data_IF_838428883716
#
_entry.id   IF_838428883716
#
_cell.length_a   1.000
_cell.length_b   1.000
_cell.length_c   1.000
_cell.angle_alpha   90.00
_cell.angle_beta   90.00
_cell.angle_gamma   90.00
#
_symmetry.space_group_name_H-M   'P 1'
#
loop_
_entity.id
_entity.type
_entity.pdbx_description
1 polymer ?
#
# COMPACT_ATOMS: atom_id res chain seq x y z
N UNK A 1 16.42 23.08 -1.67
CA UNK A 1 15.88 22.64 -0.42
C UNK A 1 15.56 23.77 0.22
N UNK A 2 14.46 23.86 0.68
CA UNK A 2 13.84 25.50 1.45
C UNK A 2 14.36 25.36 2.57
N UNK A 3 14.10 26.45 3.19
CA UNK A 3 14.10 26.49 5.00
C UNK A 3 12.60 25.96 5.31
N UNK A 4 11.51 25.99 4.39
CA UNK A 4 9.71 25.86 4.82
C UNK A 4 10.04 24.60 4.85
N UNK A 5 10.98 23.51 4.94
CA UNK A 5 11.51 22.07 4.64
C UNK A 5 11.52 21.25 6.11
N UNK A 6 12.52 22.57 7.39
CA UNK A 6 12.99 22.04 8.31
C UNK A 6 11.51 21.89 9.31
N UNK A 7 10.51 22.09 8.70
CA UNK A 7 9.38 21.37 9.81
C UNK A 7 9.37 19.63 9.77
N UNK A 8 9.97 19.45 8.51
CA UNK A 8 10.65 17.87 8.13
C UNK A 8 11.52 17.40 8.67
N UNK A 9 11.97 15.92 8.92
CA UNK A 9 12.99 15.30 9.21
C UNK A 9 13.89 15.65 7.99
N UNK A 10 15.24 15.17 8.32
CA UNK A 10 16.12 14.74 7.42
C UNK A 10 16.88 16.01 7.01
N UNK A 11 16.46 17.01 6.22
CA UNK A 11 17.65 18.55 5.52
C UNK A 11 18.12 19.11 7.01
N UNK A 12 19.38 19.64 6.55
CA UNK A 12 19.58 20.86 7.95
C UNK A 12 19.46 22.31 7.04
N UNK A 13 19.85 23.41 8.18
CA UNK A 13 19.68 24.78 7.38
C UNK A 13 20.61 25.12 6.29
N UNK A 14 21.59 24.60 6.42
CA UNK A 14 22.95 24.41 6.08
C UNK A 14 23.08 24.27 4.50
N UNK A 15 21.79 23.17 4.16
CA UNK A 15 21.80 22.42 2.86
C UNK A 15 20.55 23.52 2.23
N UNK A 16 20.33 24.88 2.62
CA UNK A 16 18.93 25.46 2.45
C UNK A 16 20.12 26.03 0.58
N UNK A 17 19.06 25.92 -0.68
CA UNK A 17 19.88 26.28 -1.75
C UNK A 17 20.01 25.35 -2.84
N UNK A 18 20.96 24.16 -2.40
CA UNK A 18 20.97 22.91 -3.26
C UNK A 18 19.78 22.28 -3.70
N UNK A 19 20.11 21.74 -4.99
CA UNK A 19 18.69 20.52 -4.92
C UNK A 19 18.59 19.72 -3.77
N UNK A 20 16.99 19.17 -3.85
CA UNK A 20 17.47 18.07 -2.75
C UNK A 20 17.92 16.57 -2.74
N UNK A 21 18.21 16.09 -3.97
CA UNK A 21 18.56 15.38 -4.29
C UNK A 21 20.03 15.18 -4.05
N UNK A 22 20.67 16.24 -4.64
CA UNK A 22 22.29 16.08 -4.35
C UNK A 22 22.58 16.94 -2.54
N UNK A 23 21.87 17.22 -1.92
CA UNK A 23 21.84 17.26 -0.16
C UNK A 23 21.43 16.24 0.24
N UNK A 24 20.87 15.24 -0.36
CA UNK A 24 20.33 13.88 -0.10
C UNK A 24 21.63 12.80 -0.15
N UNK A 25 22.03 13.12 -1.72
CA UNK A 25 23.31 12.47 -1.68
C UNK A 25 24.39 12.70 -0.74
N UNK A 26 24.97 13.68 -0.31
CA UNK A 26 25.89 14.24 0.49
C UNK A 26 25.55 13.77 1.72
N UNK A 27 24.48 14.08 2.23
CA UNK A 27 24.35 12.98 3.60
C UNK A 27 24.02 11.81 3.51
N UNK A 28 23.69 11.42 2.90
CA UNK A 28 23.75 9.69 2.73
C UNK A 28 25.26 8.59 2.36
N UNK A 29 25.82 9.07 1.31
CA UNK A 29 26.95 9.03 1.54
C UNK A 29 27.91 9.15 2.82
N UNK A 30 27.91 9.98 3.15
CA UNK A 30 28.35 10.08 4.88
C UNK A 30 27.94 9.46 6.09
N UNK A 31 26.75 9.10 5.48
CA UNK A 31 25.95 7.73 6.98
C UNK A 31 26.61 6.49 6.24
N UNK A 32 26.62 6.07 5.02
CA UNK A 32 26.93 5.03 4.35
C UNK A 32 27.58 4.72 3.01
N UNK A 33 29.30 4.55 3.24
CA UNK A 33 30.12 4.82 1.94
C UNK A 33 29.81 3.51 1.13
N UNK A 34 29.21 2.74 1.61
CA UNK A 34 29.44 1.56 0.67
C UNK A 34 27.83 1.26 -0.31
N UNK A 35 26.79 2.35 -0.27
CA UNK A 35 25.90 2.26 -1.38
C UNK A 35 26.56 3.24 -1.67
N UNK A 36 25.72 2.62 -3.53
CA UNK A 36 26.07 3.61 -4.65
C UNK A 36 24.69 4.28 -4.50
N UNK A 37 24.68 5.51 -5.16
CA UNK A 37 24.22 6.35 -5.51
C UNK A 37 24.23 7.05 -6.80
N UNK A 38 22.78 7.26 -8.15
CA UNK A 38 22.81 7.44 -8.76
C UNK A 38 21.70 8.60 -8.57
N UNK A 39 21.37 10.12 -8.97
CA UNK A 39 20.33 11.30 -8.60
C UNK A 39 20.02 11.81 -10.19
N UNK A 40 18.83 12.29 -10.25
CA UNK A 40 18.41 13.19 -10.58
C UNK A 40 17.76 14.06 -10.42
N UNK A 41 18.09 15.21 -10.90
CA UNK A 41 17.17 16.56 -10.45
C UNK A 41 16.11 17.02 -11.57
N UNK A 42 15.70 15.94 -11.99
CA UNK A 42 14.25 16.82 -13.09
C UNK A 42 12.90 16.15 -12.93
N UNK A 43 11.80 16.97 -13.62
CA UNK A 43 11.05 16.33 -13.49
C UNK A 43 10.52 15.82 -14.26
N UNK A 44 10.15 14.21 -14.20
CA UNK A 44 9.81 13.02 -14.10
C UNK A 44 8.35 13.16 -15.34
N UNK A 45 7.82 13.88 -15.03
CA UNK A 45 6.39 14.23 -15.75
C UNK A 45 6.11 14.67 -17.39
N UNK A 46 7.62 15.24 -17.64
CA UNK A 46 8.08 15.88 -19.06
C UNK A 46 8.43 14.77 -19.78
N UNK A 47 7.81 14.74 -21.10
CA UNK A 47 8.06 13.93 -22.22
C UNK A 47 9.86 13.51 -22.37
N UNK A 48 10.31 14.23 -22.20
CA UNK A 48 11.76 14.25 -22.70
C UNK A 48 12.12 13.52 -21.05
N UNK A 49 11.83 13.84 -19.93
CA UNK A 49 12.67 12.93 -18.49
C UNK A 49 11.96 11.57 -18.61
N UNK A 50 10.80 11.60 -18.86
CA UNK A 50 9.85 10.08 -18.83
C UNK A 50 10.56 9.12 -19.27
N UNK A 51 11.63 9.76 -20.82
CA UNK A 51 11.95 8.17 -21.27
C UNK A 51 13.06 7.71 -20.38
N UNK A 52 14.37 8.99 -19.84
CA UNK A 52 14.75 9.07 -18.85
C UNK A 52 14.72 7.91 -17.75
N UNK A 53 13.25 8.23 -17.16
CA UNK A 53 12.71 6.88 -15.88
C UNK A 53 12.68 5.89 -16.62
N UNK A 54 12.11 5.42 -17.33
CA UNK A 54 12.06 4.82 -18.40
C UNK A 54 13.80 3.61 -18.33
N UNK A 55 14.44 4.64 -18.53
CA UNK A 55 15.74 3.79 -19.22
C UNK A 55 16.56 3.60 -17.94
N UNK A 56 16.48 4.12 -16.99
CA UNK A 56 16.84 4.34 -15.81
C UNK A 56 16.20 2.83 -14.77
N UNK A 57 14.94 2.65 -14.54
CA UNK A 57 14.37 1.52 -14.11
C UNK A 57 14.54 0.37 -14.76
N UNK A 58 15.04 0.43 -16.18
CA UNK A 58 15.64 -0.97 -17.05
C UNK A 58 16.94 -1.32 -16.82
N UNK A 59 17.59 -0.01 -16.56
CA UNK A 59 18.97 -0.52 -16.46
C UNK A 59 20.13 0.16 -15.27
N UNK A 60 19.01 1.11 -14.64
CA UNK A 60 20.11 1.87 -13.48
C UNK A 60 20.06 1.11 -12.18
N UNK A 61 19.36 -0.51 -12.09
CA UNK A 61 20.02 -1.66 -11.12
C UNK A 61 21.41 -1.60 -10.76
N UNK A 62 21.85 -2.21 -10.18
CA UNK A 62 22.96 -2.97 -9.69
C UNK A 62 23.58 -3.38 -10.89
N UNK A 63 24.63 -3.60 -11.32
CA UNK A 63 25.44 -4.20 -12.14
C UNK A 63 24.31 -3.97 -13.69
N UNK A 64 23.67 -2.94 -13.98
CA UNK A 64 23.26 -2.17 -15.16
C UNK A 64 21.72 -3.03 -15.49
N UNK A 65 21.39 -3.68 -14.64
CA UNK A 65 20.23 -4.41 -14.14
C UNK A 65 18.94 -3.37 -14.48
N UNK A 66 17.90 -4.32 -14.65
CA UNK A 66 16.02 -3.85 -14.00
C UNK A 66 16.55 -3.34 -12.50
N UNK A 67 16.03 -2.66 -12.09
CA UNK A 67 15.84 -1.84 -10.51
C UNK A 67 15.04 -2.87 -9.62
N UNK A 68 15.60 -3.49 -8.47
CA UNK A 68 14.54 -4.67 -8.22
C UNK A 68 13.13 -3.83 -8.17
N UNK A 69 13.17 -2.28 -6.72
CA UNK A 69 11.45 -1.88 -6.52
C UNK A 69 11.83 -0.91 -7.16
N UNK A 70 10.93 0.03 -7.88
CA UNK A 70 10.32 1.25 -7.46
C UNK A 70 9.81 2.18 -6.12
N UNK A 71 10.22 2.95 -5.56
CA UNK A 71 9.26 3.51 -4.68
C UNK A 71 9.04 5.40 -4.68
N UNK A 72 7.40 5.15 -4.60
CA UNK A 72 6.39 6.79 -4.84
C UNK A 72 6.49 7.00 -3.43
N UNK A 73 7.03 8.46 -3.20
CA UNK A 73 7.28 9.17 -1.90
C UNK A 73 6.82 10.71 -2.62
N UNK A 74 6.40 10.57 -3.93
CA UNK A 74 6.03 11.95 -4.43
C UNK A 74 4.27 13.01 -3.79
N UNK A 75 4.34 14.23 -4.40
CA UNK A 75 3.34 14.95 -3.30
C UNK A 75 2.21 15.15 -4.22
N UNK A 76 2.04 14.79 -5.39
CA UNK A 76 1.08 15.31 -6.65
C UNK A 76 0.63 13.81 -7.28
N UNK A 77 -0.21 13.95 -7.98
CA UNK A 77 -0.77 12.94 -8.34
C UNK A 77 -0.70 12.49 -10.14
N UNK A 78 -0.33 14.00 -10.59
CA UNK A 78 0.57 13.72 -12.42
C UNK A 78 1.92 12.71 -11.62
N UNK A 79 2.51 12.95 -10.55
CA UNK A 79 3.82 12.33 -10.67
C UNK A 79 3.69 10.34 -10.33
N UNK A 80 2.66 10.62 -9.82
CA UNK A 80 2.07 8.97 -9.39
C UNK A 80 1.35 8.23 -10.08
N UNK A 81 0.90 9.46 -11.49
CA UNK A 81 0.35 9.03 -12.59
C UNK A 81 1.14 8.09 -13.73
N UNK A 82 2.42 8.90 -13.61
CA UNK A 82 3.69 8.79 -14.41
C UNK A 82 4.39 7.57 -14.03
N UNK A 83 4.44 7.37 -12.58
CA UNK A 83 5.36 6.16 -12.39
C UNK A 83 4.29 5.09 -12.79
N UNK A 84 3.12 4.97 -12.03
CA UNK A 84 1.78 3.76 -12.29
C UNK A 84 2.16 3.71 -14.23
N UNK A 85 2.12 4.37 -15.01
CA UNK A 85 2.49 4.19 -16.29
C UNK A 85 3.94 3.77 -16.95
N UNK A 86 4.58 3.89 -16.20
CA UNK A 86 6.10 3.60 -16.38
C UNK A 86 6.10 2.22 -15.85
N UNK A 87 5.50 1.77 -14.61
CA UNK A 87 5.75 0.65 -13.91
C UNK A 87 4.60 -0.43 -14.57
N UNK A 88 3.69 -0.06 -15.12
CA UNK A 88 2.58 -0.80 -15.71
C UNK A 88 3.42 -1.51 -17.26
N UNK A 89 3.65 -0.67 -17.99
CA UNK A 89 4.82 -1.09 -19.16
C UNK A 89 5.49 -1.37 -18.82
N UNK A 90 6.77 -1.70 -18.28
CA UNK A 90 7.57 -2.15 -18.08
C UNK A 90 7.25 -3.73 -16.87
N UNK A 91 6.03 -3.35 -16.37
CA UNK A 91 6.10 -4.75 -15.19
C UNK A 91 6.89 -4.59 -14.31
N UNK A 92 7.27 -3.29 -13.73
CA UNK A 92 7.99 -3.31 -12.66
C UNK A 92 7.18 -3.37 -11.35
N UNK A 93 7.83 -4.00 -10.36
CA UNK A 93 7.06 -4.09 -9.03
C UNK A 93 7.29 -2.32 -8.44
N UNK A 94 6.46 -1.91 -7.96
CA UNK A 94 6.83 -0.62 -7.18
C UNK A 94 5.73 -0.29 -5.57
N UNK A 95 6.24 0.72 -4.71
CA UNK A 95 5.27 0.80 -3.83
C UNK A 95 5.01 2.41 -3.53
N UNK A 96 3.90 2.54 -3.63
CA UNK A 96 3.35 3.95 -3.11
C UNK A 96 2.88 4.25 -1.85
N UNK A 97 3.70 5.71 -1.48
CA UNK A 97 3.26 6.13 -0.29
C UNK A 97 2.29 7.53 -0.22
N UNK A 98 1.73 8.03 0.57
CA UNK A 98 1.14 9.11 0.65
C UNK A 98 1.21 9.44 2.25
N UNK A 99 0.35 10.52 2.34
CA UNK A 99 0.36 11.54 3.56
C UNK A 99 -1.09 12.35 3.02
N UNK A 100 -1.77 12.70 4.32
CA UNK A 100 -3.11 13.45 3.93
C UNK A 100 -3.01 14.98 4.03
N UNK A 101 -3.38 15.72 3.84
CA UNK A 101 -2.90 17.32 3.49
C UNK A 101 -3.47 18.27 5.24
N UNK A 102 -3.69 16.93 5.71
CA UNK A 102 -3.91 17.42 7.39
C UNK A 102 -2.97 16.62 8.19
N UNK A 103 -2.28 16.26 7.53
CA UNK A 103 -0.96 15.25 8.52
C UNK A 103 -1.40 14.29 9.34
N UNK A 104 -2.60 13.87 9.13
CA UNK A 104 -3.39 12.67 10.46
C UNK A 104 -3.77 11.47 9.81
N UNK A 105 -3.49 11.07 8.34
CA UNK A 105 -3.68 9.82 8.14
C UNK A 105 -1.94 9.64 6.66
N UNK A 106 -1.85 8.84 6.72
CA UNK A 106 -0.88 8.12 5.40
C UNK A 106 -1.36 6.76 5.36
N UNK A 107 -0.23 5.76 4.34
CA UNK A 107 -1.24 4.83 3.43
C UNK A 107 0.52 4.18 3.11
N UNK A 108 0.78 3.31 2.52
CA UNK A 108 1.43 2.64 1.92
C UNK A 108 0.98 1.47 0.80
N UNK A 109 1.08 1.00 -0.26
CA UNK A 109 0.06 0.36 -1.25
C UNK A 109 1.58 -0.45 -2.33
N UNK A 110 1.42 -1.75 -1.56
CA UNK A 110 2.36 -2.81 -2.90
C UNK A 110 2.03 -2.74 -4.20
N UNK A 111 2.32 -2.27 -5.43
CA UNK A 111 1.74 -2.84 -6.44
C UNK A 111 2.60 -3.16 -7.21
N UNK A 112 2.26 -4.66 -7.90
CA UNK A 112 2.61 -5.78 -8.33
C UNK A 112 1.30 -5.70 -10.22
N UNK A 113 2.28 -5.36 -10.85
CA UNK A 113 1.29 -5.14 -12.42
C UNK A 113 0.59 -5.93 -13.03
N UNK A 114 -0.84 -6.00 -12.73
CA UNK A 114 -2.02 -6.96 -12.87
C UNK A 114 -2.16 -7.93 -11.95
N UNK A 115 -1.50 -8.07 -10.31
CA UNK A 115 -2.02 -8.55 -10.01
C UNK A 115 -2.71 -7.99 -8.63
N UNK A 116 -2.25 -6.79 -8.30
CA UNK A 116 -2.89 -5.45 -7.65
C UNK A 116 -3.51 -4.74 -8.11
N UNK A 117 -4.26 -4.05 -7.83
CA UNK A 117 -4.92 -2.87 -8.06
C UNK A 117 -3.55 -1.48 -8.55
N UNK A 118 -3.39 -1.20 -9.92
CA UNK A 118 -2.98 -0.44 -9.99
C UNK A 118 -3.21 1.15 -9.85
N UNK A 119 -2.53 1.76 -9.62
CA UNK A 119 -2.93 3.76 -9.25
C UNK A 119 -4.42 4.21 -10.01
N UNK A 120 -4.33 3.68 -11.55
CA UNK A 120 -5.53 3.45 -12.15
C UNK A 120 -6.59 3.07 -12.00
N UNK A 121 -6.44 1.91 -11.12
CA UNK A 121 -7.62 0.64 -11.04
C UNK A 121 -8.57 1.35 -10.03
N UNK A 122 -8.15 2.46 -9.06
CA UNK A 122 -8.94 3.13 -8.07
C UNK A 122 -8.78 4.46 -8.19
N UNK A 123 -8.42 5.43 -9.14
CA UNK A 123 -8.15 6.60 -9.03
C UNK A 123 -9.05 7.66 -8.27
N UNK A 124 -8.04 8.83 -7.58
CA UNK A 124 -9.50 9.81 -6.76
C UNK A 124 -9.77 10.26 -7.71
N UNK A 125 -11.07 10.97 -6.84
CA UNK A 125 -11.81 11.44 -7.56
C UNK A 125 -11.90 13.00 -8.79
N UNK A 126 -10.38 13.66 -8.53
CA UNK A 126 -9.83 14.70 -9.29
C UNK A 126 -9.18 14.34 -10.37
N UNK A 127 -8.65 13.00 -10.42
CA UNK A 127 -8.12 12.10 -11.42
C UNK A 127 -9.17 11.75 -12.50
N UNK A 128 -10.25 10.89 -12.06
CA UNK A 128 -11.34 10.59 -12.75
C UNK A 128 -12.17 11.75 -12.95
N UNK A 129 -12.24 12.58 -12.87
CA UNK A 129 -13.10 13.85 -13.32
C UNK A 129 -12.63 14.27 -14.51
N UNK A 130 -11.04 14.23 -14.59
CA UNK A 130 -10.53 14.92 -15.30
C UNK A 130 -9.80 16.52 -15.04
N UNK A 131 -10.49 16.33 -13.68
CA UNK A 131 -9.65 17.93 -13.13
C UNK A 131 -8.39 18.22 -13.19
N UNK A 132 -7.88 20.03 -13.21
CA UNK A 132 -6.80 19.91 -12.51
C UNK A 132 -6.77 19.70 -11.01
N UNK A 133 -5.27 19.05 -10.94
CA UNK A 133 -5.32 19.11 -9.32
C UNK A 133 -4.60 20.14 -8.62
N UNK A 134 -3.97 21.58 -9.57
CA UNK A 134 -3.74 22.40 -9.35
C UNK A 134 -4.99 23.38 -8.71
N UNK A 135 -6.45 22.66 -9.50
CA UNK A 135 -7.69 23.62 -8.34
C UNK A 135 -7.62 23.02 -7.48
N UNK A 136 -7.37 22.01 -6.64
CA UNK A 136 -7.67 21.42 -5.16
C UNK A 136 -6.49 22.12 -4.32
N UNK A 137 -5.30 22.58 -4.81
CA UNK A 137 -3.95 23.14 -4.20
C UNK A 137 -4.41 25.01 -4.12
N UNK A 138 -4.69 25.31 -2.62
CA UNK A 138 -4.89 26.62 -2.45
C UNK A 138 -3.83 27.27 -2.53
N UNK A 139 -3.11 28.38 -3.57
CA UNK A 139 -2.23 28.91 -3.10
C UNK A 139 -1.77 29.67 -2.26
N UNK A 140 -0.86 29.61 -1.67
CA UNK A 140 -0.34 30.26 -0.27
C UNK A 140 -0.67 29.24 0.88
N UNK A 141 -1.47 28.34 0.80
CA UNK A 141 -1.59 27.34 1.91
C UNK A 141 -0.53 26.18 1.93
N UNK A 142 0.03 26.07 2.73
CA UNK A 142 1.20 24.77 2.45
C UNK A 142 0.09 24.08 3.49
N UNK A 143 -0.06 22.77 2.67
CA UNK A 143 -0.59 20.84 3.59
C UNK A 143 0.41 21.53 4.82
N UNK A 144 -0.92 20.23 5.97
CA UNK A 144 0.32 20.87 6.82
C UNK A 144 0.89 19.22 7.30
N UNK A 145 2.14 19.70 8.00
CA UNK A 145 2.85 18.34 7.65
C UNK A 145 3.92 17.98 8.92
N UNK A 146 3.35 17.43 9.68
CA UNK A 146 3.47 16.53 10.86
C UNK A 146 4.68 15.33 10.77
N UNK A 147 6.58 15.95 10.85
CA UNK A 147 7.32 15.00 10.87
C UNK A 147 6.71 13.54 11.69
N UNK A 148 6.06 13.38 12.58
CA UNK A 148 5.75 11.88 12.97
C UNK A 148 4.85 11.00 12.24
N UNK A 149 3.75 11.77 11.29
CA UNK A 149 3.11 11.07 10.42
C UNK A 149 4.17 10.67 9.24
N UNK A 150 4.91 11.25 8.49
CA UNK A 150 6.05 11.41 7.52
C UNK A 150 6.78 10.00 8.45
N UNK A 151 7.45 10.20 9.69
CA UNK A 151 8.16 8.84 9.84
C UNK A 151 7.52 7.88 9.75
N UNK A 152 5.76 7.96 10.46
CA UNK A 152 5.44 6.45 10.71
C UNK A 152 5.20 5.55 9.24
N UNK A 153 4.78 6.72 7.87
CA UNK A 153 4.40 6.04 6.83
C UNK A 153 5.98 5.56 6.07
N UNK A 154 7.04 6.49 6.24
CA UNK A 154 8.01 6.32 5.64
C UNK A 154 9.14 4.73 6.16
N UNK A 155 8.78 4.53 7.83
CA UNK A 155 8.84 3.41 8.18
C UNK A 155 8.28 2.33 7.75
N UNK A 156 7.28 2.25 7.90
CA UNK A 156 6.00 1.21 7.11
C UNK A 156 6.26 1.02 5.71
N UNK A 157 6.66 1.89 4.76
CA UNK A 157 7.66 1.93 3.60
C UNK A 157 8.76 0.88 3.32
N UNK A 158 9.60 1.40 4.42
CA UNK A 158 10.92 0.91 3.95
C UNK A 158 10.57 -0.73 4.74
N UNK A 159 9.26 -0.84 5.82
CA UNK A 159 9.59 -2.10 5.75
C UNK A 159 9.00 -3.35 5.47
N UNK A 160 7.72 -2.81 4.25
CA UNK A 160 7.35 -3.18 3.58
C UNK A 160 8.39 -3.86 2.31
N UNK A 161 9.65 -2.71 1.68
CA UNK A 161 10.58 -3.03 1.35
C UNK A 161 11.54 -4.10 1.65
N UNK A 162 11.94 -4.09 3.03
CA UNK A 162 13.05 -5.00 3.26
C UNK A 162 12.04 -6.49 3.70
N UNK A 163 10.55 -6.52 3.71
CA UNK A 163 10.00 -7.91 3.39
C UNK A 163 9.88 -8.14 2.28
N UNK A 164 9.63 -7.67 1.11
CA UNK A 164 9.63 -7.99 -0.26
C UNK A 164 10.88 -8.63 -0.77
N UNK A 165 11.97 -7.82 -0.27
CA UNK A 165 13.33 -7.82 -0.47
C UNK A 165 14.36 -9.03 -0.12
N UNK A 166 13.82 -9.42 0.97
CA UNK A 166 14.30 -10.26 1.76
C UNK A 166 13.61 -11.49 2.23
N UNK A 167 12.49 -11.67 1.66
CA UNK A 167 11.50 -12.47 1.33
C UNK A 167 11.36 -13.18 2.77
N UNK A 168 10.84 -12.59 3.71
CA UNK A 168 10.39 -12.61 5.15
C UNK A 168 9.17 -11.70 5.71
N UNK A 169 8.19 -12.22 6.80
CA UNK A 169 7.47 -12.00 7.12
C UNK A 169 5.87 -11.55 6.04
N UNK A 170 5.28 -11.12 5.99
CA UNK A 170 4.07 -11.03 5.18
C UNK A 170 3.88 -9.59 4.28
N UNK A 171 4.15 -9.61 3.17
CA UNK A 171 4.19 -8.31 2.92
C UNK A 171 2.42 -7.44 2.60
N UNK A 172 1.96 -6.55 2.74
CA UNK A 172 0.85 -5.51 2.92
C UNK A 172 0.39 -5.34 1.21
N UNK A 173 -0.57 -5.33 0.46
CA UNK A 173 -1.06 -4.95 -0.86
C UNK A 173 -1.65 -3.25 -0.48
N UNK A 174 -1.99 -3.06 0.79
CA UNK A 174 -2.20 -1.75 1.54
C UNK A 174 -2.15 -1.96 2.90
N UNK A 175 -1.17 -0.93 3.50
CA UNK A 175 -1.53 -0.57 4.91
C UNK A 175 -1.79 0.79 4.93
N UNK A 176 -2.70 1.20 5.59
CA UNK A 176 -3.53 2.48 5.96
C UNK A 176 -2.79 2.76 7.78
N UNK A 177 -2.79 3.74 8.22
CA UNK A 177 -2.60 4.69 8.88
C UNK A 177 -3.05 6.10 9.91
N UNK A 178 -4.33 5.28 10.76
CA UNK A 178 -5.00 7.00 11.23
C UNK A 178 -4.52 7.28 12.35
N UNK A 179 -4.24 8.53 12.43
CA UNK A 179 -3.47 9.17 14.02
C UNK A 179 -4.22 9.32 14.78
N UNK A 180 -6.04 9.14 14.19
CA UNK A 180 -6.80 10.42 15.32
C UNK A 180 -7.28 9.00 15.84
N UNK A 181 -7.41 7.83 15.47
CA UNK A 181 -8.31 6.29 15.76
C UNK A 181 -6.82 5.71 16.22
N UNK A 182 -5.32 6.04 15.88
CA UNK A 182 -4.48 5.01 15.96
C UNK A 182 -4.53 3.75 15.60
N UNK A 183 -5.33 3.62 14.30
CA UNK A 183 -5.70 2.51 13.62
C UNK A 183 -5.13 2.35 12.13
N UNK A 184 -4.60 0.69 12.31
CA UNK A 184 -3.87 0.45 10.68
C UNK A 184 -4.52 -0.39 10.02
N UNK A 185 -5.34 -0.16 9.23
CA UNK A 185 -5.97 -0.98 7.96
C UNK A 185 -5.54 -1.66 7.36
N UNK A 186 -5.76 -2.74 6.92
CA UNK A 186 -4.65 -3.92 5.99
C UNK A 186 -6.10 -4.59 5.13
N UNK A 187 -5.66 -3.95 4.00
CA UNK A 187 -6.61 -4.62 2.72
C UNK A 187 -5.85 -5.14 1.49
N UNK A 188 -6.65 -6.00 0.48
CA UNK A 188 -6.04 -5.92 -0.76
C UNK A 188 -7.07 -5.59 -1.39
N UNK A 189 -6.19 -4.74 -2.74
CA UNK A 189 -7.35 -3.95 -3.20
C UNK A 189 -6.53 -4.66 -5.42
N UNK A 190 -7.70 -5.35 -5.60
CA UNK A 190 -7.50 -6.05 -6.71
C UNK A 190 -7.54 -5.32 -8.24
N UNK A 191 -7.31 -5.47 -9.23
CA UNK A 191 -6.93 -4.97 -10.60
C UNK A 191 -8.42 -4.78 -11.19
N UNK A 192 -8.54 -3.46 -11.44
CA UNK A 192 -9.85 -3.36 -12.48
C UNK A 192 -9.44 -3.62 -13.88
N UNK A 193 -10.98 -4.66 -14.26
CA UNK A 193 -10.72 -5.62 -15.61
C UNK A 193 -10.55 -4.28 -16.64
N UNK A 194 -11.67 -3.46 -16.68
CA UNK A 194 -11.58 -2.18 -16.96
C UNK A 194 -11.14 -0.99 -16.90
N UNK A 195 -9.83 -0.95 -16.01
CA UNK A 195 -9.03 0.16 -15.96
C UNK A 195 -8.48 0.98 -17.24
N UNK A 196 -8.39 2.46 -17.45
CA UNK A 196 -7.91 3.13 -18.46
C UNK A 196 -6.45 2.70 -19.04
N UNK A 197 -5.91 2.49 -17.80
CA UNK A 197 -4.35 1.88 -18.78
C UNK A 197 -4.74 0.47 -19.21
N UNK A 198 -4.08 0.66 -20.85
CA UNK A 198 -3.62 -0.59 -21.40
C UNK A 198 -2.98 -1.28 -21.22
N UNK A 199 -1.54 -1.18 -20.59
CA UNK A 199 -0.72 -1.78 -20.18
C UNK A 199 -1.05 -2.56 -18.87
N UNK A 200 -1.74 -1.91 -17.67
CA UNK A 200 -2.57 -2.55 -16.59
C UNK A 200 -3.26 -3.85 -16.90
N UNK A 201 -4.30 -3.85 -17.92
CA UNK A 201 -4.91 -4.69 -18.67
C UNK A 201 -4.20 -5.63 -19.28
N UNK A 202 -2.98 -5.21 -20.30
CA UNK A 202 -2.34 -6.70 -20.27
C UNK A 202 -1.26 -7.05 -19.96
N UNK A 203 -1.06 -6.77 -18.25
CA UNK A 203 -0.65 -7.37 -17.69
C UNK A 203 -1.57 -8.29 -16.72
N UNK A 204 -2.73 -7.96 -16.58
CA UNK A 204 -3.76 -8.91 -15.80
C UNK A 204 -4.40 -10.22 -17.02
N UNK A 205 -3.92 -10.27 -18.30
CA UNK A 205 -4.19 -10.93 -19.20
C UNK A 205 -2.92 -11.63 -19.15
N UNK A 206 -1.74 -11.16 -18.83
CA UNK A 206 -0.29 -11.89 -18.94
C UNK A 206 -0.88 -13.22 -17.43
N UNK A 207 -1.06 -12.60 -16.55
CA UNK A 207 -1.67 -13.31 -15.04
C UNK A 207 -2.71 -14.39 -15.57
N UNK A 208 -3.21 -14.01 -15.92
CA UNK A 208 -4.80 -14.99 -16.40
C UNK A 208 -4.15 -15.83 -17.21
N UNK A 209 -3.38 -16.24 -18.24
CA UNK A 209 -3.19 -16.90 -18.92
C UNK A 209 -1.96 -18.06 -18.40
N UNK A 210 -1.16 -17.15 -17.84
CA UNK A 210 0.17 -17.93 -17.03
C UNK A 210 0.23 -17.56 -15.98
N UNK A 211 -0.33 -17.93 -14.83
CA UNK A 211 -0.24 -17.50 -13.34
C UNK A 211 1.30 -17.73 -12.92
N UNK A 212 1.60 -19.37 -12.51
CA UNK A 212 2.89 -19.82 -12.49
C UNK A 212 4.16 -19.14 -13.24
N UNK A 213 4.05 -18.93 -14.14
CA UNK A 213 5.05 -17.96 -15.07
C UNK A 213 4.91 -16.10 -13.93
N UNK A 214 4.26 -16.28 -13.73
CA UNK A 214 3.73 -14.68 -13.32
C UNK A 214 4.35 -14.48 -11.33
N UNK A 215 4.19 -15.66 -11.24
CA UNK A 215 4.74 -16.19 -9.94
C UNK A 215 6.26 -16.29 -9.58
N UNK A 216 6.49 -16.86 -10.37
CA UNK A 216 7.96 -17.09 -10.78
C UNK A 216 8.79 -15.49 -11.31
N UNK A 217 8.55 -15.12 -12.02
CA UNK A 217 8.68 -13.43 -12.54
C UNK A 217 8.81 -12.49 -11.61
N UNK A 218 7.85 -12.68 -10.42
CA UNK A 218 7.76 -11.79 -9.08
C UNK A 218 8.26 -12.49 -8.15
N UNK A 219 8.90 -13.17 -8.31
CA UNK A 219 9.46 -14.52 -6.85
C UNK A 219 8.29 -14.39 -5.90
N UNK A 220 7.06 -14.68 -6.24
CA UNK A 220 5.82 -15.12 -5.12
C UNK A 220 5.99 -16.61 -4.76
N UNK A 221 6.69 -17.03 -5.23
CA UNK A 221 6.63 -18.52 -5.07
C UNK A 221 6.35 -19.31 -3.66
N UNK A 222 7.18 -18.22 -2.63
CA UNK A 222 7.50 -18.72 -0.89
C UNK A 222 6.53 -18.66 0.02
N UNK A 223 5.64 -17.77 -0.94
CA UNK A 223 4.27 -17.30 0.24
C UNK A 223 3.44 -17.94 1.12
N UNK A 224 3.50 -19.09 0.21
CA UNK A 224 2.90 -20.60 0.25
C UNK A 224 3.29 -21.50 1.23
N UNK A 225 4.17 -21.33 1.42
CA UNK A 225 4.92 -22.13 2.56
C UNK A 225 4.95 -22.34 4.17
N UNK A 226 4.10 -21.80 4.98
CA UNK A 226 3.73 -21.45 5.91
C UNK A 226 4.68 -23.15 6.36
N UNK A 227 5.83 -23.27 6.94
CA UNK A 227 6.47 -23.59 7.82
C UNK A 227 5.18 -24.59 8.72
N UNK A 228 4.47 -26.11 8.60
CA UNK A 228 4.15 -26.29 9.36
C UNK A 228 4.42 -27.03 10.76
N UNK A 229 5.36 -26.09 11.45
CA UNK A 229 5.68 -26.55 12.25
C UNK A 229 4.91 -27.51 13.80
N UNK A 230 3.60 -28.33 13.56
CA UNK A 230 3.15 -29.06 14.37
C UNK A 230 4.17 -29.94 14.32
N UNK A 231 5.50 -30.08 13.96
CA UNK A 231 6.17 -31.48 14.81
C UNK A 231 7.37 -30.58 15.62
N UNK A 232 7.27 -29.96 15.84
CA UNK A 232 8.67 -29.34 16.69
C UNK A 232 7.92 -30.33 18.11
N UNK A 233 8.95 -30.31 19.15
CA UNK A 233 8.84 -31.16 20.51
C UNK A 233 8.47 -29.68 21.34
N UNK A 234 7.05 -28.98 21.35
CA UNK A 234 6.93 -27.70 22.12
C UNK A 234 6.96 -27.35 23.15
N UNK A 235 7.19 -28.53 24.14
CA UNK A 235 7.84 -28.35 25.53
C UNK A 235 8.38 -29.55 26.26
N UNK A 236 9.50 -29.30 26.25
CA UNK A 236 10.32 -31.18 26.92
C UNK A 236 10.09 -31.04 27.97
N UNK A 237 9.27 -30.29 28.86
CA UNK A 237 9.55 -30.66 30.33
C UNK A 237 7.73 -29.98 30.15
N UNK A 238 7.09 -31.28 30.48
CA UNK A 238 5.60 -30.62 31.17
C UNK A 238 5.45 -31.28 32.74
N UNK A 239 6.38 -30.85 33.61
CA UNK A 239 6.17 -31.41 34.71
C UNK A 239 4.61 -31.46 35.36
N UNK A 240 4.01 -30.30 35.21
CA UNK A 240 2.43 -29.92 36.05
C UNK A 240 1.56 -30.44 34.72
N UNK A 241 1.71 -31.11 34.12
CA UNK A 241 0.99 -31.71 33.00
C UNK A 241 -0.51 -31.34 32.39
N UNK A 242 0.41 -29.75 31.99
CA UNK A 242 -0.50 -28.70 31.36
C UNK A 242 -1.18 -29.29 29.89
N UNK A 243 -2.30 -29.61 29.54
CA UNK A 243 -3.10 -29.65 28.60
C UNK A 243 -3.83 -28.34 27.92
N UNK A 244 -3.56 -28.61 25.98
CA UNK A 244 -4.50 -27.39 25.52
C UNK A 244 -5.49 -28.59 25.56
N UNK A 245 -6.71 -27.65 26.36
CA UNK A 245 -8.04 -28.26 25.86
C UNK A 245 -8.59 -27.47 24.41
N UNK A 246 -8.99 -28.32 23.46
CA UNK A 246 -9.71 -27.73 22.45
C UNK A 246 -10.91 -27.12 22.80
N UNK A 247 -10.46 -25.19 22.29
CA UNK A 247 -12.09 -24.40 22.85
C UNK A 247 -12.97 -24.90 21.87
N UNK A 248 -13.20 -26.53 21.16
CA UNK A 248 -14.83 -26.42 20.68
C UNK A 248 -15.80 -26.88 21.56
N UNK A 249 -15.41 -26.81 23.16
CA UNK A 249 -16.20 -27.52 24.17
C UNK A 249 -16.13 -26.55 25.18
N UNK A 250 -15.91 -24.86 25.14
CA UNK A 250 -16.25 -24.03 26.02
C UNK A 250 -17.99 -23.39 26.11
N UNK A 251 -18.59 -24.19 27.46
CA UNK A 251 -19.79 -23.95 27.96
C UNK A 251 -21.23 -24.00 26.76
N UNK A 252 -21.90 -25.20 26.46
CA UNK A 252 -22.88 -24.99 26.40
C UNK A 252 -24.11 -24.93 27.96
N UNK A 253 -23.76 -23.30 28.43
CA UNK A 253 -24.71 -22.73 29.22
C UNK A 253 -26.12 -22.76 28.48
N UNK A 254 -26.97 -23.69 29.28
CA UNK A 254 -28.64 -23.58 28.81
C UNK A 254 -29.13 -22.52 28.45
N UNK A 255 -28.95 -22.51 26.55
CA UNK A 255 -29.81 -22.30 25.89
C UNK A 255 -31.11 -22.29 26.40
N UNK A 256 -32.03 -21.29 27.19
CA UNK A 256 -33.19 -21.30 27.11
C UNK A 256 -33.85 -21.34 25.72
N UNK A 257 -34.46 -21.73 24.82
CA UNK A 257 -34.91 -22.03 23.70
C UNK A 257 -35.76 -20.38 23.60
N UNK A 258 -35.58 -19.17 23.50
CA UNK A 258 -36.47 -18.37 22.90
C UNK A 258 -36.54 -18.77 21.47
N UNK A 259 -38.16 -19.40 21.08
CA UNK A 259 -38.19 -19.47 19.69
C UNK A 259 -39.27 -18.15 19.23
N UNK A 260 -38.17 -17.73 18.36
CA UNK A 260 -38.39 -16.55 17.85
C UNK A 260 -39.37 -16.96 16.59
N UNK A 261 -40.36 -16.99 16.98
CA UNK A 261 -41.44 -17.27 15.61
C UNK A 261 -40.98 -16.40 14.50
N UNK A 262 -40.70 -16.81 13.21
CA UNK A 262 -40.19 -16.02 12.12
C UNK A 262 -42.11 -16.06 11.32
N UNK A 263 -42.75 -14.82 11.79
CA UNK A 263 -43.63 -14.80 10.57
C UNK A 263 -43.32 -14.32 9.36
N UNK A 264 -43.83 -15.64 8.11
CA UNK A 264 -43.80 -15.71 6.82
C UNK A 264 -45.28 -14.55 6.46
N UNK A 265 -44.31 -13.07 6.06
CA UNK A 265 -44.89 -12.19 5.46
C UNK A 265 -45.27 -11.96 3.75
N UNK A 266 -45.01 -13.07 3.24
CA UNK A 266 -45.41 -13.49 1.90
C UNK A 266 -47.11 -12.99 1.70
N UNK A 267 -47.38 -11.84 1.29
CA UNK A 267 -48.55 -11.89 0.53
C UNK A 267 -49.74 -10.89 1.69
N UNK A 268 -49.10 -10.60 2.88
CA UNK A 268 -50.13 -9.54 3.91
C UNK A 268 -50.43 -8.10 3.14
N UNK A 269 -51.33 -7.64 3.56
CA UNK A 269 -51.75 -6.16 3.03
C UNK A 269 -51.07 -5.44 4.37
N UNK A 270 -50.86 -4.07 3.72
CA UNK A 270 -50.15 -2.87 4.01
C UNK A 270 -51.03 -2.86 5.20
N UNK A 271 -52.47 -3.19 5.37
CA UNK A 271 -53.12 -2.82 6.60
C UNK A 271 -52.92 -3.80 7.67
N UNK A 272 -53.26 -4.68 7.15
CA UNK A 272 -53.10 -5.95 8.42
C UNK A 272 -51.26 -6.20 9.09
N UNK A 273 -50.35 -5.67 8.19
CA UNK A 273 -49.05 -5.58 9.14
C UNK A 273 -48.91 -4.14 10.20
N UNK A 274 -49.54 -3.38 10.02
CA UNK A 274 -50.18 -1.85 10.70
C UNK A 274 -50.91 -2.45 11.59
N UNK A 275 -51.61 -2.94 11.84
CA UNK A 275 -52.55 -3.90 12.77
C UNK A 275 -51.44 -4.77 13.97
N UNK A 276 -50.49 -5.36 13.66
CA UNK A 276 -49.50 -6.32 14.29
C UNK A 276 -48.37 -5.50 15.00
N UNK A 277 -48.21 -4.27 14.21
CA UNK A 277 -47.20 -3.52 14.80
C UNK A 277 -47.84 -2.44 16.44
N UNK A 278 -49.25 -2.54 16.17
CA UNK A 278 -49.91 -1.31 17.33
C UNK A 278 -50.16 -2.78 18.43
N UNK A 279 -50.05 -4.20 18.26
CA UNK A 279 -50.18 -4.91 19.64
C UNK A 279 -49.07 -5.36 20.33
N UNK A 280 -47.76 -4.64 19.96
CA UNK A 280 -46.30 -5.18 19.92
C UNK A 280 -45.84 -3.87 21.13
N UNK A 281 -46.62 -3.09 21.34
CA UNK A 281 -46.06 -2.00 21.96
C UNK A 281 -47.35 -2.07 23.52
#
# INVERSE_FOLDING_TARGET
VELANMNRLFFRPEQSGLSKVEASLQTLRDINPDVEFEIFNMNITTSENYDVLLERIRQGGLQEKRVDLVLSCVDNYAARMTINQACNELGQIWLESGVSENAVSGHIQTMIPGRYACFECAPPAVVAGGGDENAIKREGVCAASLPTTMGITAGLLAQATLKHLLKFGTVSNFLGYDALGDYFPSYSMTPNPECGNRHCRLRQQEWAEHPEEMMRKYNLLEETEKKDDSNAELHPDNEWGIVIEDSDGCAASEEEEEKEEVVDTKGASVEELMASLKSLQ
#
